data_IF_477041476500
#
_entry.id   IF_477041476500
#
_cell.length_a   1.000
_cell.length_b   1.000
_cell.length_c   1.000
_cell.angle_alpha   90.00
_cell.angle_beta   90.00
_cell.angle_gamma   90.00
#
_symmetry.space_group_name_H-M   'P 1'
#
loop_
_entity.id
_entity.type
_entity.pdbx_description
1 polymer ?
#
# COMPACT_ATOMS: atom_id res chain seq x y z
N UNK A 1 -22.65 -3.66 -8.89
CA UNK A 1 -22.06 -2.60 -8.49
C UNK A 1 -21.19 -2.19 -9.71
N UNK A 2 -21.66 -0.95 -10.39
CA UNK A 2 -20.22 -0.03 -11.24
C UNK A 2 -19.75 0.26 -11.17
N UNK A 3 -18.52 0.46 -11.53
CA UNK A 3 -17.05 1.98 -10.65
C UNK A 3 -17.98 3.38 -11.16
N UNK A 4 -16.74 3.99 -11.45
CA UNK A 4 -17.43 5.42 -11.79
C UNK A 4 -16.15 5.12 -12.71
N UNK A 5 -15.97 6.13 -14.01
CA UNK A 5 -15.15 6.15 -15.27
C UNK A 5 -13.72 6.33 -14.32
N UNK A 6 -13.68 7.51 -13.74
CA UNK A 6 -12.63 7.92 -13.01
C UNK A 6 -11.83 6.82 -12.16
N UNK A 7 -12.60 5.61 -11.64
CA UNK A 7 -12.49 4.62 -10.40
C UNK A 7 -11.92 3.69 -11.43
N UNK A 8 -12.74 3.40 -12.96
CA UNK A 8 -11.76 2.58 -13.65
C UNK A 8 -10.21 2.57 -14.20
N UNK A 9 -10.20 4.26 -14.21
CA UNK A 9 -8.82 4.59 -14.27
C UNK A 9 -7.94 4.37 -13.47
N UNK A 10 -8.05 4.72 -11.91
CA UNK A 10 -7.35 4.28 -11.16
C UNK A 10 -7.29 2.59 -10.73
N UNK A 11 -7.95 2.03 -11.50
CA UNK A 11 -8.39 0.24 -11.22
C UNK A 11 -6.99 0.18 -12.67
N UNK A 12 -7.34 0.75 -13.26
CA UNK A 12 -6.24 0.60 -14.37
C UNK A 12 -4.82 0.89 -14.32
N UNK A 13 -4.47 1.78 -13.67
CA UNK A 13 -3.20 2.78 -13.50
C UNK A 13 -2.84 1.85 -12.12
N UNK A 14 -3.58 1.24 -11.36
CA UNK A 14 -2.87 0.24 -10.03
C UNK A 14 -2.80 -1.10 -10.86
N UNK A 15 -3.49 -1.80 -11.50
CA UNK A 15 -3.11 -2.78 -12.07
C UNK A 15 -2.29 -3.04 -13.24
N UNK A 16 -1.99 -2.41 -14.06
CA UNK A 16 -0.85 -1.92 -15.16
C UNK A 16 0.50 -2.10 -14.56
N UNK A 17 0.73 -1.85 -13.17
CA UNK A 17 2.12 -1.64 -12.53
C UNK A 17 2.51 -2.35 -11.07
N UNK A 18 3.86 -2.56 -11.10
CA UNK A 18 3.85 -3.62 -9.67
C UNK A 18 4.31 -2.74 -8.66
N UNK A 19 4.45 -1.22 -8.56
CA UNK A 19 4.76 -0.56 -7.66
C UNK A 19 4.08 0.69 -8.46
N UNK A 20 2.94 1.37 -7.60
CA UNK A 20 1.79 2.59 -7.48
C UNK A 20 1.52 2.99 -6.58
N UNK A 21 1.46 4.43 -6.75
CA UNK A 21 1.10 5.17 -5.59
C UNK A 21 0.05 6.01 -6.19
N UNK A 22 -1.28 5.52 -5.60
CA UNK A 22 -2.74 6.35 -5.66
C UNK A 22 -3.34 7.61 -4.96
N UNK A 23 -2.77 8.45 -5.48
CA UNK A 23 -3.08 9.78 -4.68
C UNK A 23 -4.00 10.32 -5.14
N UNK A 24 -4.98 9.79 -4.68
CA UNK A 24 -6.82 10.28 -5.32
C UNK A 24 -7.25 11.42 -4.26
N UNK A 25 -8.15 12.09 -4.36
CA UNK A 25 -8.65 12.51 -3.03
C UNK A 25 -9.59 11.94 -1.80
N UNK A 26 -9.64 12.08 -1.00
CA UNK A 26 -9.95 11.26 0.40
C UNK A 26 -11.58 11.03 -0.48
N UNK A 27 -12.61 10.01 0.10
CA UNK A 27 -13.84 9.87 -0.23
C UNK A 27 -14.21 9.35 -1.69
N UNK A 28 -12.91 9.69 -2.89
CA UNK A 28 -13.56 9.16 -4.15
C UNK A 28 -13.38 7.56 -4.04
N UNK A 29 -13.20 6.60 -3.24
CA UNK A 29 -13.76 5.48 -3.14
C UNK A 29 -12.12 4.36 -4.00
N UNK A 30 -11.09 4.77 -3.33
CA UNK A 30 -9.76 3.98 -3.45
C UNK A 30 -9.83 2.77 -2.90
N UNK A 31 -10.77 2.68 -1.77
CA UNK A 31 -10.65 1.14 -1.67
C UNK A 31 -11.20 0.19 -2.49
N UNK A 32 -12.34 0.76 -3.30
CA UNK A 32 -12.63 -0.20 -4.09
C UNK A 32 -12.07 -0.13 -5.07
N UNK A 33 -11.40 0.60 -5.47
CA UNK A 33 -10.33 0.74 -7.25
C UNK A 33 -8.84 -0.33 -6.25
N UNK A 34 -8.82 -0.31 -5.69
CA UNK A 34 -7.41 -1.05 -5.06
C UNK A 34 -7.76 -2.60 -5.03
N UNK A 35 -9.27 -2.90 -4.81
CA UNK A 35 -9.69 -4.35 -4.32
C UNK A 35 -10.26 -4.81 -6.34
N UNK A 36 -10.78 -3.78 -6.73
CA UNK A 36 -10.94 -3.87 -8.34
C UNK A 36 -9.83 -4.48 -8.61
N UNK A 37 -8.34 -3.92 -8.62
CA UNK A 37 -7.52 -4.21 -9.07
C UNK A 37 -6.87 -5.23 -8.54
N UNK A 38 -6.47 -5.23 -7.61
CA UNK A 38 -6.11 -6.68 -6.77
C UNK A 38 -6.98 -8.05 -7.68
N UNK A 39 -7.89 -7.84 -7.81
CA UNK A 39 -8.85 -8.52 -8.77
C UNK A 39 -8.56 -8.98 -10.48
N UNK A 40 -8.46 -7.62 -10.26
CA UNK A 40 -7.60 -7.62 -12.35
C UNK A 40 -6.67 -8.56 -12.31
N UNK A 41 -5.48 -8.21 -11.29
CA UNK A 41 -4.38 -8.91 -11.69
C UNK A 41 -4.75 -10.48 -10.93
N UNK A 42 -5.22 -10.72 -10.75
CA UNK A 42 -5.50 -12.42 -9.89
C UNK A 42 -4.85 -12.88 -8.88
N UNK A 43 -4.39 -12.01 -8.07
CA UNK A 43 -3.70 -11.85 -6.48
C UNK A 43 -4.62 -12.74 -5.72
N UNK A 44 -3.77 -13.60 -5.12
CA UNK A 44 -4.09 -14.51 -4.29
C UNK A 44 -3.68 -14.35 -2.91
N UNK A 45 -2.36 -13.75 -2.63
CA UNK A 45 -2.32 -13.45 -1.61
C UNK A 45 -1.96 -12.24 -1.19
N UNK A 46 -2.61 -11.55 -0.66
CA UNK A 46 -2.60 -10.43 -0.36
C UNK A 46 -2.24 -9.76 1.25
N UNK A 47 -1.63 -8.98 1.65
CA UNK A 47 -1.80 -8.30 2.41
C UNK A 47 -2.10 -6.73 2.20
N UNK A 48 -3.16 -6.21 3.73
CA UNK A 48 -3.39 -4.72 3.24
C UNK A 48 -3.38 -4.56 4.66
N UNK A 49 -2.38 -3.45 4.97
CA UNK A 49 -1.79 -2.55 6.03
C UNK A 49 -2.34 -0.88 5.72
N UNK A 50 -2.98 -0.81 7.23
CA UNK A 50 -3.86 0.16 7.13
C UNK A 50 -3.96 0.38 8.80
N UNK A 51 -4.41 1.76 9.20
CA UNK A 51 -4.75 2.59 10.60
C UNK A 51 -5.76 1.08 11.00
N UNK A 52 -5.82 0.75 12.61
CA UNK A 52 -6.79 -0.08 13.07
C UNK A 52 -8.22 0.26 12.76
N UNK A 53 -8.75 1.23 12.68
CA UNK A 53 -9.97 1.72 12.54
C UNK A 53 -10.30 1.69 11.01
N UNK A 54 -9.42 1.35 10.03
CA UNK A 54 -10.27 1.77 8.25
C UNK A 54 -10.05 -0.48 8.03
N UNK A 55 -9.61 -1.52 9.60
CA UNK A 55 -9.85 -2.63 9.34
C UNK A 55 -11.36 -3.24 9.03
N UNK A 56 -12.03 -2.95 9.51
CA UNK A 56 -13.07 -3.27 9.86
C UNK A 56 -13.91 -2.65 7.98
N UNK A 57 -13.63 -1.16 7.86
CA UNK A 57 -13.93 -0.74 6.65
C UNK A 57 -13.41 -1.83 5.06
N UNK A 58 -11.89 -2.06 5.22
CA UNK A 58 -11.47 -3.04 4.56
C UNK A 58 -12.21 -4.87 4.35
N UNK A 59 -13.02 -5.01 5.62
CA UNK A 59 -13.08 -6.47 5.46
C UNK A 59 -14.66 -6.28 4.99
N UNK A 60 -15.75 -5.10 5.07
CA UNK A 60 -16.59 -4.95 4.48
C UNK A 60 -16.81 -4.65 3.07
N UNK A 61 -15.82 -3.74 2.89
CA UNK A 61 -14.85 -3.75 1.42
C UNK A 61 -14.77 -5.19 -0.02
N UNK A 62 -13.95 -5.62 1.23
CA UNK A 62 -14.00 -7.14 0.20
C UNK A 62 -14.73 -7.94 0.45
N UNK A 63 -16.12 -7.82 1.16
CA UNK A 63 -17.09 -8.84 1.11
C UNK A 63 -17.90 -8.44 0.25
N UNK A 64 -18.16 -6.65 -0.30
CA UNK A 64 -18.94 -6.02 -1.14
C UNK A 64 -18.62 -6.52 -2.84
N UNK A 65 -17.21 -5.78 -2.96
CA UNK A 65 -16.42 -5.97 -3.91
C UNK A 65 -15.68 -7.38 -4.55
N UNK A 66 -15.85 -8.02 -3.84
CA UNK A 66 -15.16 -9.24 -3.89
C UNK A 66 -15.57 -10.47 -3.11
N UNK A 67 -16.99 -10.49 -2.69
CA UNK A 67 -17.24 -11.98 -1.73
C UNK A 67 -16.85 -12.83 -1.81
N UNK A 68 -16.47 -13.73 -3.16
CA UNK A 68 -16.00 -14.87 -3.34
C UNK A 68 -14.08 -15.28 -4.01
N UNK A 69 -13.40 -13.86 -3.73
CA UNK A 69 -12.13 -14.22 -3.61
C UNK A 69 -11.71 -15.87 -3.00
N UNK A 70 -10.05 -16.40 -3.87
CA UNK A 70 -9.67 -17.63 -3.37
C UNK A 70 -8.02 -16.98 -2.72
N UNK A 71 -7.70 -17.79 -1.96
CA UNK A 71 -6.54 -17.22 -1.90
C UNK A 71 -6.26 -16.65 -0.26
N UNK A 72 -5.33 -16.09 0.54
CA UNK A 72 -5.16 -15.55 1.30
C UNK A 72 -5.53 -14.14 1.36
N UNK A 73 -6.04 -13.98 2.73
CA UNK A 73 -5.80 -12.06 2.83
C UNK A 73 -5.73 -11.69 4.47
N UNK A 74 -4.80 -11.37 4.24
CA UNK A 74 -4.64 -10.63 5.90
C UNK A 74 -4.81 -8.78 5.97
N UNK A 75 -5.38 -8.70 6.72
CA UNK A 75 -5.35 -7.06 6.83
C UNK A 75 -5.22 -6.61 8.20
N UNK A 76 -4.32 -5.87 8.75
CA UNK A 76 -3.74 -5.56 9.69
C UNK A 76 -3.28 -4.29 9.56
N UNK A 77 -3.11 -3.32 11.23
CA UNK A 77 -2.37 -2.38 11.46
C UNK A 77 -1.16 -2.27 11.05
N UNK A 78 -0.42 -1.15 10.93
CA UNK A 78 0.85 -0.85 10.68
C UNK A 78 1.35 -0.83 12.18
N UNK A 79 0.67 -1.01 13.41
CA UNK A 79 1.19 -1.67 14.54
C UNK A 79 1.49 -2.75 15.00
N UNK A 80 0.95 -3.85 14.41
CA UNK A 80 0.77 -5.20 14.53
C UNK A 80 1.78 -5.31 13.35
N UNK A 81 2.06 -5.07 12.73
CA UNK A 81 3.27 -4.69 11.50
C UNK A 81 4.38 -4.74 12.36
N UNK A 82 4.28 -3.36 13.07
CA UNK A 82 5.84 -2.82 13.50
C UNK A 82 5.92 -3.54 15.02
N UNK A 83 5.66 -4.77 14.95
CA UNK A 83 5.85 -5.55 16.71
C UNK A 83 6.50 -5.84 16.89
N UNK A 84 7.97 -5.64 17.67
CA UNK A 84 9.18 -6.04 17.89
C UNK A 84 9.09 -7.47 17.26
N UNK A 85 10.02 -8.46 16.80
CA UNK A 85 10.01 -10.04 16.57
C UNK A 85 8.96 -10.40 15.70
N UNK A 86 8.24 -9.45 14.91
CA UNK A 86 7.05 -9.98 14.20
C UNK A 86 7.63 -9.86 12.67
N UNK A 87 7.55 -11.25 12.49
CA UNK A 87 7.99 -11.62 10.86
C UNK A 87 7.39 -11.38 9.97
N UNK A 88 7.73 -10.34 9.31
CA UNK A 88 7.35 -9.56 7.80
C UNK A 88 7.16 -10.68 6.87
N UNK A 89 5.64 -10.97 6.49
CA UNK A 89 5.38 -12.15 5.22
C UNK A 89 6.49 -11.70 3.83
N UNK A 90 6.77 -12.64 3.37
CA UNK A 90 7.16 -12.92 2.22
C UNK A 90 6.29 -13.49 0.74
N UNK A 91 7.06 -13.40 -0.40
CA UNK A 91 5.98 -14.17 -1.73
C UNK A 91 5.11 -14.00 -1.82
N UNK A 92 4.57 -12.66 -1.36
CA UNK A 92 3.01 -11.76 -1.31
C UNK A 92 2.79 -12.19 -2.93
N UNK A 93 1.89 -11.92 -3.63
CA UNK A 93 1.38 -11.85 -4.67
C UNK A 93 1.16 -9.77 -4.96
N UNK A 94 0.48 -9.31 -3.39
CA UNK A 94 0.60 -8.28 -3.82
C UNK A 94 0.12 -7.49 -2.08
N UNK A 95 0.94 -6.74 -1.34
CA UNK A 95 0.92 -5.44 -0.41
C UNK A 95 0.21 -4.23 -0.90
N UNK A 96 -1.00 -3.77 0.00
CA UNK A 96 -1.09 -2.66 -0.11
C UNK A 96 -1.40 -1.76 1.32
N UNK A 97 -1.00 -0.59 0.68
CA UNK A 97 -0.25 0.19 2.46
C UNK A 97 -1.67 1.55 1.80
N UNK A 98 -2.47 1.29 2.69
CA UNK A 98 -3.24 2.49 3.28
C UNK A 98 -2.62 3.66 4.02
N UNK A 99 -3.62 4.89 3.56
CA UNK A 99 -2.61 5.68 4.58
C UNK A 99 -1.53 6.02 4.41
N UNK A 100 -0.53 6.13 3.44
CA UNK A 100 0.65 5.68 3.05
C UNK A 100 1.35 6.35 3.92
N UNK A 101 0.63 8.16 4.06
CA UNK A 101 1.35 8.89 4.96
C UNK A 101 1.66 8.20 6.89
N UNK A 102 1.20 7.32 7.29
CA UNK A 102 1.59 6.66 8.45
C UNK A 102 3.36 5.93 8.12
N UNK A 103 3.73 6.12 6.63
CA UNK A 103 5.09 5.31 6.51
C UNK A 103 6.20 6.30 6.35
N UNK A 104 5.67 7.48 6.38
CA UNK A 104 6.53 8.99 5.74
C UNK A 104 8.17 9.25 6.76
N UNK A 105 8.29 8.58 7.80
CA UNK A 105 9.34 8.88 8.70
C UNK A 105 10.32 7.29 8.28
N UNK A 106 11.48 7.33 7.41
CA UNK A 106 12.31 6.92 7.64
C UNK A 106 12.78 5.54 8.50
N UNK A 107 13.06 6.06 9.81
CA UNK A 107 13.84 5.63 10.81
C UNK A 107 12.62 4.96 12.03
N UNK A 108 11.46 5.15 11.74
CA UNK A 108 10.10 4.50 12.50
C UNK A 108 10.54 3.05 11.84
N UNK A 109 10.13 1.88 12.81
CA UNK A 109 10.05 0.45 12.61
C UNK A 109 8.33 0.35 11.73
N UNK A 110 7.53 1.28 11.85
CA UNK A 110 6.58 0.49 11.13
C UNK A 110 6.90 1.34 9.80
N UNK A 111 7.72 2.02 9.27
CA UNK A 111 8.12 2.31 7.75
C UNK A 111 9.17 1.51 7.83
N UNK A 112 10.02 0.81 7.91
CA UNK A 112 11.04 -0.09 8.03
C UNK A 112 10.25 -1.16 7.59
N UNK A 113 9.57 -1.49 8.81
CA UNK A 113 8.43 -3.04 8.44
C UNK A 113 7.30 -3.20 7.17
N UNK A 114 7.03 -1.87 6.87
CA UNK A 114 6.07 -1.95 5.79
C UNK A 114 7.02 -1.85 4.54
N UNK A 115 8.07 -1.51 4.68
CA UNK A 115 8.82 -1.16 3.34
C UNK A 115 9.41 -2.68 3.55
N UNK A 116 9.61 -3.61 4.17
CA UNK A 116 10.74 -4.65 4.00
C UNK A 116 9.74 -5.71 3.61
N UNK A 117 8.10 -5.16 3.88
CA UNK A 117 6.47 -6.33 3.20
C UNK A 117 6.55 -6.40 1.79
N UNK A 118 6.56 -4.77 1.36
CA UNK A 118 6.53 -4.00 0.13
C UNK A 118 7.40 -4.56 -0.97
N UNK A 119 8.69 -4.77 -0.06
CA UNK A 119 9.86 -4.80 -1.23
C UNK A 119 10.12 -6.67 -1.29
N UNK A 120 9.10 -7.22 0.04
CA UNK A 120 9.01 -8.55 -0.42
C UNK A 120 7.71 -9.64 -1.16
N UNK A 121 6.95 -8.44 -1.90
CA UNK A 121 6.12 -8.51 -2.78
C UNK A 121 6.12 -8.51 -3.84
N UNK A 122 5.57 -9.13 -4.45
CA UNK A 122 5.62 -9.47 -6.21
C UNK A 122 5.01 -7.96 -6.58
N UNK A 123 4.00 -7.04 -5.93
CA UNK A 123 3.47 -5.89 -5.98
C UNK A 123 3.17 -5.36 -4.87
N UNK A 124 2.98 -3.91 -4.98
CA UNK A 124 3.21 -3.12 -3.88
C UNK A 124 2.45 -1.70 -4.48
N UNK A 125 1.27 -1.49 -3.44
CA UNK A 125 0.34 -0.29 -4.28
C UNK A 125 0.05 0.50 -2.48
N UNK A 126 0.67 1.95 -2.88
CA UNK A 126 0.58 2.50 -1.28
C UNK A 126 -0.80 3.58 -1.82
N UNK A 127 -1.76 3.61 -1.08
CA UNK A 127 -3.08 4.50 -1.30
C UNK A 127 -2.74 5.56 -0.36
N UNK A 128 -2.95 7.11 -0.90
CA UNK A 128 -3.23 7.86 0.19
C UNK A 128 -4.34 8.99 -0.37
N UNK A 129 -4.79 9.66 0.64
CA UNK A 129 -5.75 11.16 0.36
C UNK A 129 -4.58 11.95 0.47
N UNK A 130 -3.69 12.26 0.87
CA UNK A 130 -2.42 13.63 0.92
C UNK A 130 -1.71 13.21 -0.54
N UNK A 131 -2.20 14.36 -1.40
CA UNK A 131 -1.44 13.67 -2.41
C UNK A 131 0.22 14.37 -3.01
N UNK A 132 0.42 15.40 -1.86
CA UNK A 132 1.84 15.45 -1.48
C UNK A 132 2.27 15.41 0.35
N UNK A 133 3.40 15.06 0.32
CA UNK A 133 4.21 15.15 1.52
C UNK A 133 4.73 15.98 2.01
N UNK A 134 4.61 16.53 3.39
CA UNK A 134 4.76 18.11 3.78
C UNK A 134 6.26 18.42 3.85
N UNK A 135 7.32 17.35 3.20
CA UNK A 135 8.55 17.71 3.44
C UNK A 135 9.54 16.79 2.18
N UNK A 136 10.63 17.54 1.83
CA UNK A 136 11.07 15.94 0.90
C UNK A 136 11.45 14.78 1.27
N UNK A 137 11.72 14.89 2.88
CA UNK A 137 11.59 13.50 3.69
C UNK A 137 10.66 12.56 3.17
N UNK A 138 9.65 12.80 3.32
CA UNK A 138 8.50 11.84 2.70
C UNK A 138 8.16 11.49 1.53
N UNK A 139 8.89 12.32 0.81
CA UNK A 139 8.96 11.71 -0.83
C UNK A 139 9.84 10.84 -0.91
N UNK A 140 11.61 10.58 -0.14
CA UNK A 140 12.23 9.58 -0.21
C UNK A 140 11.51 8.19 0.01
N UNK A 141 10.69 8.47 1.06
CA UNK A 141 9.66 6.64 1.53
C UNK A 141 9.02 6.30 0.09
N UNK A 142 8.62 7.03 -0.51
CA UNK A 142 7.47 6.84 -1.51
C UNK A 142 8.48 6.40 -2.72
N UNK A 143 9.86 6.99 -3.03
CA UNK A 143 10.59 6.47 -3.67
C UNK A 143 11.29 5.11 -3.59
N UNK A 144 11.17 4.87 -2.48
CA UNK A 144 11.98 3.70 -1.95
C UNK A 144 10.87 2.39 -1.97
N UNK A 145 9.80 2.91 -1.86
CA UNK A 145 8.51 2.34 -2.57
C UNK A 145 8.30 1.86 -4.03
N UNK A 146 8.29 2.84 -5.02
CA UNK A 146 7.79 2.46 -5.97
C UNK A 146 9.09 2.28 -6.93
N UNK A 147 10.84 2.62 -6.23
CA UNK A 147 11.95 2.39 -7.05
C UNK A 147 12.87 2.17 -6.11
N UNK A 148 12.96 0.47 -5.36
CA UNK A 148 13.90 0.33 -4.19
C UNK A 148 15.16 0.08 -4.99
N UNK A 149 15.22 -0.23 -6.02
CA UNK A 149 16.36 -0.42 -7.22
C UNK A 149 17.54 0.53 -7.29
N UNK A 150 16.47 2.25 -7.50
CA UNK A 150 17.23 3.22 -7.64
C UNK A 150 17.43 4.15 -6.56
N UNK A 151 17.32 4.05 -5.58
CA UNK A 151 17.70 4.57 -4.27
C UNK A 151 18.39 4.38 -3.97
N UNK A 152 19.87 4.46 -2.88
CA UNK A 152 20.44 3.98 -2.56
C UNK A 152 20.52 3.78 -0.81
N UNK A 153 21.27 2.60 -0.26
CA UNK A 153 21.01 2.26 1.37
C UNK A 153 21.66 3.67 1.65
N UNK A 154 20.78 4.35 2.83
CA UNK A 154 21.24 5.46 3.83
C UNK A 154 21.28 6.88 3.29
N UNK A 155 20.35 6.97 2.01
CA UNK A 155 20.50 8.20 1.37
C UNK A 155 19.67 9.65 2.37
N UNK A 156 19.22 8.99 3.60
CA UNK A 156 18.47 9.77 4.50
C UNK A 156 18.92 11.15 5.43
N UNK A 157 20.01 10.92 5.05
CA UNK A 157 21.06 11.86 5.50
C UNK A 157 20.87 13.80 4.85
N UNK A 158 20.05 14.49 4.94
CA UNK A 158 19.64 15.80 4.62
C UNK A 158 20.82 16.61 4.46
N UNK A 159 22.03 16.57 4.90
CA UNK A 159 23.42 17.38 4.48
C UNK A 159 23.92 17.11 2.63
N UNK A 160 23.54 16.85 2.03
CA UNK A 160 24.44 16.77 0.81
C UNK A 160 23.51 16.98 -0.29
N UNK A 161 22.69 17.81 -0.30
CA UNK A 161 22.14 19.17 -1.05
C UNK A 161 21.50 20.91 -0.51
#
# INVERSE_FOLDING_TARGET
>A
MKLYDYQEEGVRFLASRRRAYLADVPGLGKTAQAIMAAKKVRARSILVVCPAVAIPVWNEEFQKWWPRRRGELEIISYNKLARPGAMTPQGLDLVILDEAHYTKSPDALRTKAALLAAQGAKRAWLLSGSPMPNNPSELYTVFDYLWPSKIPPNTHSYEAW
#
